data_IF_812550260227
#
_entry.id   IF_812550260227
#
_cell.length_a   1.000
_cell.length_b   1.000
_cell.length_c   1.000
_cell.angle_alpha   90.00
_cell.angle_beta   90.00
_cell.angle_gamma   90.00
#
_symmetry.space_group_name_H-M   'P 1'
#
loop_
_entity.id
_entity.type
_entity.pdbx_description
1 polymer ?
#
# COMPACT_ATOMS: atom_id res chain seq x y z
N UNK A 1 26.60 -30.14 -1.53
CA UNK A 1 25.62 -28.74 -0.55
C UNK A 1 26.23 -27.03 -0.96
N UNK A 2 27.54 -26.95 -1.54
CA UNK A 2 27.59 -24.98 -1.20
C UNK A 2 27.27 -24.53 -2.99
N UNK A 3 27.08 -25.90 -3.65
CA UNK A 3 26.29 -25.25 -5.24
C UNK A 3 24.54 -24.62 -4.89
N UNK A 4 24.05 -25.74 -3.84
CA UNK A 4 22.60 -25.04 -3.72
C UNK A 4 22.70 -23.77 -2.82
N UNK A 5 23.35 -23.69 -1.96
CA UNK A 5 23.52 -22.11 -1.05
C UNK A 5 23.59 -21.21 -2.28
N UNK A 6 24.78 -21.29 -3.11
CA UNK A 6 24.56 -20.03 -4.33
C UNK A 6 23.44 -20.25 -5.24
N UNK A 7 23.00 -20.82 -5.41
CA UNK A 7 21.61 -21.11 -6.52
C UNK A 7 20.74 -20.26 -5.28
N UNK A 8 20.04 -20.34 -4.35
CA UNK A 8 19.76 -19.76 -3.39
C UNK A 8 19.88 -18.35 -3.38
N UNK A 9 21.15 -17.87 -2.87
CA UNK A 9 21.47 -16.44 -2.75
C UNK A 9 21.36 -15.80 -4.01
N UNK A 10 21.38 -16.59 -5.34
CA UNK A 10 21.23 -15.33 -6.51
C UNK A 10 20.08 -15.50 -6.68
N UNK A 11 19.24 -16.70 -6.41
CA UNK A 11 17.40 -16.38 -6.31
C UNK A 11 17.25 -15.28 -5.74
N UNK A 12 17.60 -15.17 -4.31
CA UNK A 12 17.03 -14.41 -3.23
C UNK A 12 17.69 -12.89 -3.86
N UNK A 13 18.33 -12.68 -4.41
CA UNK A 13 19.12 -11.36 -4.72
C UNK A 13 17.91 -10.68 -6.32
N UNK A 14 17.90 -11.38 -7.27
CA UNK A 14 17.38 -11.11 -7.78
C UNK A 14 15.43 -11.19 -7.44
N UNK A 15 15.21 -11.81 -6.68
CA UNK A 15 13.51 -11.62 -5.64
C UNK A 15 14.03 -10.51 -4.77
N UNK A 16 14.20 -9.77 -4.38
CA UNK A 16 14.46 -8.90 -3.30
C UNK A 16 14.59 -7.44 -4.50
N UNK A 17 15.82 -7.63 -5.37
CA UNK A 17 15.98 -6.32 -6.17
C UNK A 17 14.41 -5.75 -6.67
N UNK A 18 13.75 -7.35 -7.92
CA UNK A 18 12.19 -7.17 -8.36
C UNK A 18 11.47 -7.15 -6.63
N UNK A 19 11.38 -7.28 -5.63
CA UNK A 19 10.22 -7.36 -4.76
C UNK A 19 10.62 -5.49 -4.11
N UNK A 20 11.48 -4.75 -4.19
CA UNK A 20 11.88 -3.71 -4.01
C UNK A 20 11.43 -2.72 -5.24
N UNK A 21 11.61 -2.69 -6.60
CA UNK A 21 10.98 -2.66 -7.27
C UNK A 21 9.31 -2.15 -7.44
N UNK A 22 8.99 -3.65 -7.15
CA UNK A 22 7.41 -2.90 -7.41
C UNK A 22 6.86 -2.91 -6.08
N UNK A 23 7.76 -3.14 -5.00
CA UNK A 23 6.88 -2.55 -3.60
C UNK A 23 5.97 -1.80 -3.55
N UNK A 24 5.09 -1.42 -3.65
CA UNK A 24 3.83 -0.80 -3.27
C UNK A 24 4.72 0.38 -2.05
N UNK A 25 4.30 1.83 -2.44
CA UNK A 25 4.93 2.90 -0.99
C UNK A 25 4.14 2.38 -0.01
N UNK A 26 4.38 2.46 1.45
CA UNK A 26 3.53 2.25 2.96
C UNK A 26 2.05 2.74 2.69
N UNK A 27 1.35 1.83 3.28
CA UNK A 27 -0.14 2.37 2.68
C UNK A 27 -0.59 3.67 3.74
N UNK A 28 0.47 4.12 4.93
CA UNK A 28 0.13 5.49 5.52
C UNK A 28 0.65 6.74 4.65
N UNK A 29 1.65 6.17 3.93
CA UNK A 29 2.24 7.24 3.01
C UNK A 29 1.07 8.07 1.64
N UNK A 30 0.48 6.61 1.20
CA UNK A 30 -0.39 6.56 0.26
C UNK A 30 -1.58 7.31 0.52
N UNK A 31 -2.11 7.16 2.47
CA UNK A 31 -3.38 7.53 2.84
C UNK A 31 -3.27 8.92 2.53
N UNK A 32 -2.00 9.17 3.56
CA UNK A 32 -1.29 10.63 3.94
C UNK A 32 -1.67 11.35 1.95
N UNK A 33 -1.15 10.97 1.12
CA UNK A 33 -1.10 11.86 0.03
C UNK A 33 -2.40 11.83 -0.34
N UNK A 34 -2.94 11.02 -0.24
CA UNK A 34 -4.33 11.13 -1.63
C UNK A 34 -4.99 12.73 -0.29
N UNK A 35 -5.15 12.29 1.28
CA UNK A 35 -5.88 13.11 1.77
C UNK A 35 -4.85 14.75 1.27
N UNK A 36 -3.66 14.91 1.32
CA UNK A 36 -3.13 16.08 0.69
C UNK A 36 -3.82 16.45 -0.80
N UNK A 37 -3.56 15.71 -1.35
CA UNK A 37 -4.14 16.03 -3.04
C UNK A 37 -5.74 16.32 -2.88
N UNK A 38 -6.32 16.01 -2.09
CA UNK A 38 -7.85 16.06 -2.16
C UNK A 38 -8.03 17.39 -1.10
N UNK A 39 -7.15 17.54 -0.42
CA UNK A 39 -7.05 18.87 0.31
C UNK A 39 -7.15 20.10 -0.64
N UNK A 40 -5.86 20.20 -1.50
CA UNK A 40 -5.37 20.45 -2.75
C UNK A 40 -6.10 21.29 -3.31
N UNK A 41 -7.12 20.25 -4.32
CA UNK A 41 -8.60 20.22 -4.71
C UNK A 41 -9.91 21.17 -4.32
N UNK A 42 -9.33 21.82 -2.78
CA UNK A 42 -10.59 22.26 -2.39
C UNK A 42 -11.07 21.04 -1.35
N UNK A 43 -11.46 20.05 -1.50
CA UNK A 43 -11.96 19.07 -0.55
C UNK A 43 -11.56 18.46 0.49
N UNK A 44 -11.45 19.10 1.46
CA UNK A 44 -11.25 19.15 3.06
C UNK A 44 -12.41 18.17 3.27
N UNK A 45 -12.16 17.48 4.14
CA UNK A 45 -12.97 15.57 4.83
C UNK A 45 -12.23 15.74 6.44
N UNK A 46 -13.29 15.52 7.20
CA UNK A 46 -12.90 14.81 8.73
C UNK A 46 -12.45 13.62 8.55
N UNK A 47 -11.70 13.28 9.68
CA UNK A 47 -11.50 11.74 9.66
C UNK A 47 -12.75 11.00 9.74
N UNK A 48 -13.64 12.07 10.66
CA UNK A 48 -15.33 11.26 11.11
C UNK A 48 -15.53 10.96 9.97
N UNK A 49 -15.37 12.01 8.65
CA UNK A 49 -16.83 11.65 7.79
C UNK A 49 -15.87 10.89 6.60
N UNK A 50 -14.73 10.52 6.82
CA UNK A 50 -14.10 9.18 5.76
C UNK A 50 -14.40 7.92 6.64
N UNK A 51 -14.53 7.78 8.18
CA UNK A 51 -15.19 6.27 8.74
C UNK A 51 -16.23 6.38 8.24
N UNK A 52 -17.09 7.24 8.60
CA UNK A 52 -18.37 7.30 8.10
C UNK A 52 -18.38 6.50 6.76
N UNK A 53 -17.77 7.01 5.60
CA UNK A 53 -18.15 6.61 4.00
C UNK A 53 -17.62 5.07 4.20
N UNK A 54 -16.33 4.44 4.95
CA UNK A 54 -16.15 3.64 5.05
C UNK A 54 -17.26 2.40 5.66
N UNK A 55 -17.27 2.67 6.67
CA UNK A 55 -18.57 2.07 7.42
C UNK A 55 -20.01 1.83 5.98
N UNK A 56 -20.28 2.99 5.54
CA UNK A 56 -21.43 2.34 4.35
C UNK A 56 -21.09 1.52 3.04
N UNK A 57 -19.45 2.08 2.85
CA UNK A 57 -19.01 0.86 1.68
C UNK A 57 -19.28 -0.38 2.55
N UNK A 58 -18.41 -1.01 3.68
CA UNK A 58 -18.62 -1.84 4.33
C UNK A 58 -19.75 -2.72 4.28
N UNK A 59 -20.55 -1.77 4.67
CA UNK A 59 -22.32 -2.50 4.83
C UNK A 59 -22.70 -2.73 3.96
N UNK A 60 -22.50 -2.23 1.95
CA UNK A 60 -23.05 -2.42 0.78
C UNK A 60 -22.61 -3.95 0.75
N UNK A 61 -20.81 -4.02 0.90
CA UNK A 61 -19.81 -5.19 0.40
C UNK A 61 -20.82 -6.58 1.13
N UNK A 62 -21.47 -6.19 2.27
CA UNK A 62 -22.19 -7.22 3.20
C UNK A 62 -23.41 -7.94 3.03
N UNK A 63 -23.86 -6.94 1.94
CA UNK A 63 -25.07 -7.50 1.14
C UNK A 63 -24.77 -8.27 -0.11
#
# INVERSE_FOLDING_TARGET
>A
MKSLIYSFLGGALVGCAIAILFAPEKGEDTRKRIKDLLKKKGIDFTDDEVERLVDQISAQIEQ
#
